data_IF_300589185105
#
_entry.id   IF_300589185105
#
_cell.length_a   1.000
_cell.length_b   1.000
_cell.length_c   1.000
_cell.angle_alpha   90.00
_cell.angle_beta   90.00
_cell.angle_gamma   90.00
#
_symmetry.space_group_name_H-M   'P 1'
#
loop_
_entity.id
_entity.type
_entity.pdbx_description
1 polymer ?
#
# COMPACT_ATOMS: atom_id res chain seq x y z
N UNK A 1 -14.74 2.64 -6.47
CA UNK A 1 -13.14 2.05 -6.07
C UNK A 1 -12.52 3.60 -5.25
N UNK A 2 -13.20 4.32 -5.57
CA UNK A 2 -12.76 5.87 -4.70
C UNK A 2 -12.79 5.40 -3.11
N UNK A 3 -13.67 4.83 -2.39
CA UNK A 3 -13.89 4.46 -1.00
C UNK A 3 -13.00 3.91 -0.63
N UNK A 4 -12.82 2.77 -1.40
CA UNK A 4 -12.06 1.59 -0.64
C UNK A 4 -10.30 2.22 -0.83
N UNK A 5 -10.28 3.23 -1.36
CA UNK A 5 -8.67 3.39 -1.58
C UNK A 5 -8.61 4.92 -0.51
N UNK A 6 -9.85 5.15 -0.01
CA UNK A 6 -9.74 6.28 0.97
C UNK A 6 -9.56 5.25 2.24
N UNK A 7 -10.07 4.58 2.55
CA UNK A 7 -10.76 3.95 3.83
C UNK A 7 -8.96 3.35 3.92
N UNK A 8 -8.69 2.72 3.13
CA UNK A 8 -7.26 2.05 3.05
C UNK A 8 -6.06 3.14 3.23
N UNK A 9 -6.09 4.25 2.41
CA UNK A 9 -5.11 5.19 3.07
C UNK A 9 -5.27 5.79 4.80
N UNK A 10 -6.29 5.51 4.59
CA UNK A 10 -6.96 6.04 6.15
C UNK A 10 -6.25 5.52 7.20
N UNK A 11 -6.36 3.88 7.17
CA UNK A 11 -5.52 2.87 8.11
C UNK A 11 -4.58 2.92 7.79
N UNK A 12 -3.62 3.51 6.77
CA UNK A 12 -2.13 3.26 6.72
C UNK A 12 -1.54 4.31 7.23
N UNK A 13 -2.06 5.65 7.16
CA UNK A 13 -1.85 6.51 7.95
C UNK A 13 -2.26 6.71 9.70
N UNK A 14 -3.44 5.80 9.78
CA UNK A 14 -3.22 5.78 11.20
C UNK A 14 -2.48 4.72 11.98
N UNK A 15 -1.70 3.67 11.06
CA UNK A 15 -0.82 2.62 11.64
C UNK A 15 0.83 3.50 11.59
N UNK A 16 1.15 4.16 10.54
CA UNK A 16 2.26 4.81 9.89
C UNK A 16 2.30 5.93 11.83
N UNK A 17 1.07 6.83 11.87
CA UNK A 17 1.07 7.19 12.93
C UNK A 17 1.29 6.89 14.32
N UNK A 18 0.79 5.78 14.45
CA UNK A 18 0.69 4.50 15.66
C UNK A 18 2.34 3.93 15.91
N UNK A 19 2.89 3.16 14.93
CA UNK A 19 4.10 3.10 14.92
C UNK A 19 5.53 4.27 14.94
N UNK A 20 4.91 5.29 14.80
CA UNK A 20 5.80 6.31 14.59
C UNK A 20 6.16 7.02 16.35
N UNK A 21 4.72 7.10 16.93
CA UNK A 21 4.65 7.18 18.26
C UNK A 21 5.05 6.52 19.34
N UNK A 22 4.33 4.86 18.47
CA UNK A 22 5.09 3.45 19.92
C UNK A 22 6.73 3.40 19.77
N UNK A 23 7.24 3.58 18.77
CA UNK A 23 8.62 3.31 18.17
C UNK A 23 8.55 1.64 18.13
N UNK A 24 7.54 1.04 18.08
CA UNK A 24 7.67 -0.02 17.69
C UNK A 24 6.99 -0.84 16.44
N UNK A 25 7.81 -1.36 15.11
CA UNK A 25 7.36 -1.58 14.35
C UNK A 25 7.18 -3.28 14.46
N UNK A 26 6.36 -3.57 15.22
CA UNK A 26 5.48 -5.07 14.66
C UNK A 26 4.47 -4.38 13.89
N UNK A 27 4.20 -3.17 13.74
CA UNK A 27 2.66 -3.77 12.81
C UNK A 27 3.17 -3.28 11.27
N UNK A 28 4.84 -3.02 11.24
CA UNK A 28 5.26 -2.59 9.62
C UNK A 28 4.67 -3.53 8.99
N UNK A 29 4.72 -4.90 9.08
CA UNK A 29 4.13 -5.81 8.25
C UNK A 29 2.86 -5.45 7.93
N UNK A 30 1.91 -5.35 8.79
CA UNK A 30 0.42 -4.90 8.98
C UNK A 30 0.53 -3.74 7.63
N UNK A 31 1.48 -2.45 7.80
CA UNK A 31 1.45 -1.54 7.28
C UNK A 31 1.95 -1.78 5.67
N UNK A 32 2.72 -2.63 5.80
CA UNK A 32 3.15 -2.95 3.81
C UNK A 32 2.42 -4.04 3.58
N UNK A 33 1.83 -4.56 3.92
CA UNK A 33 0.34 -5.40 3.53
C UNK A 33 -0.95 -4.29 2.98
N UNK A 34 -1.04 -2.95 3.81
CA UNK A 34 -2.41 -2.80 3.18
C UNK A 34 -1.96 -1.43 2.16
N UNK A 35 -0.60 -0.57 2.18
CA UNK A 35 0.08 -0.40 1.28
C UNK A 35 -0.10 -0.90 0.33
N UNK A 36 0.64 -2.27 0.19
CA UNK A 36 0.35 -3.14 -1.44
C UNK A 36 -0.94 -3.11 -1.85
N UNK A 37 -2.05 -3.03 -0.82
CA UNK A 37 -3.68 -3.11 -1.10
C UNK A 37 -3.87 -2.19 -2.03
N UNK A 38 -3.08 -0.74 -1.22
CA UNK A 38 -3.63 0.33 -1.77
C UNK A 38 -3.12 0.85 -3.25
N UNK A 39 -2.07 0.46 -3.47
CA UNK A 39 -1.09 0.28 -4.78
C UNK A 39 -1.64 -0.41 -5.57
N UNK A 40 -2.38 -1.32 -5.16
CA UNK A 40 -2.65 -2.26 -6.49
C UNK A 40 -4.35 -1.93 -6.50
N UNK A 41 -4.93 -1.08 -5.39
CA UNK A 41 -6.17 -0.79 -6.17
C UNK A 41 -6.45 -0.01 -6.88
N UNK A 42 -4.82 1.16 -6.72
CA UNK A 42 -4.81 2.60 -7.22
C UNK A 42 -4.17 2.21 -8.61
N UNK A 43 -3.32 1.32 -8.85
CA UNK A 43 -3.07 0.59 -10.62
C UNK A 43 -3.78 -0.24 -11.52
N UNK A 44 -5.20 -0.41 -11.05
CA UNK A 44 -6.08 -1.38 -11.17
C UNK A 44 -7.26 -0.19 -11.70
N UNK A 45 -7.64 0.73 -10.95
CA UNK A 45 -8.39 2.11 -11.27
C UNK A 45 -7.42 2.84 -12.29
N UNK A 46 -6.20 3.23 -12.14
CA UNK A 46 -5.65 3.96 -13.53
C UNK A 46 -5.85 3.18 -14.66
N UNK A 47 -5.28 2.00 -14.67
CA UNK A 47 -5.84 0.94 -15.29
C UNK A 47 -7.29 1.19 -16.56
N UNK A 48 -8.05 1.44 -15.69
CA UNK A 48 -9.67 1.61 -16.02
C UNK A 48 -9.65 2.47 -16.82
N UNK A 49 -8.91 3.75 -16.37
CA UNK A 49 -9.27 4.97 -16.93
C UNK A 49 -8.04 5.28 -18.11
N UNK A 50 -7.87 4.54 -18.46
CA UNK A 50 -6.90 3.99 -19.88
C UNK A 50 -5.71 4.85 -19.52
N UNK A 51 -4.98 5.38 -17.95
CA UNK A 51 -3.84 5.95 -17.91
C UNK A 51 -3.26 4.70 -17.76
N UNK A 52 -2.21 3.96 -18.39
CA UNK A 52 -1.16 3.13 -18.78
C UNK A 52 -0.04 3.27 -17.73
N UNK A 53 0.40 4.53 -18.27
CA UNK A 53 1.47 4.61 -17.48
C UNK A 53 1.66 5.06 -15.65
N UNK A 54 0.40 5.59 -15.42
CA UNK A 54 0.46 5.38 -13.93
C UNK A 54 -0.31 3.96 -13.53
N UNK A 55 -0.78 3.40 -14.17
CA UNK A 55 -1.09 2.04 -13.61
C UNK A 55 -0.15 1.28 -13.40
N UNK A 56 0.86 1.24 -14.67
CA UNK A 56 2.11 0.57 -14.98
C UNK A 56 3.11 0.69 -13.62
N UNK A 57 3.19 1.71 -13.05
CA UNK A 57 3.77 2.45 -11.73
C UNK A 57 2.97 2.01 -10.68
N UNK A 58 2.18 1.90 -10.64
CA UNK A 58 1.23 1.47 -9.05
C UNK A 58 1.46 -0.46 -9.15
N UNK A 59 1.59 -1.30 -10.50
CA UNK A 59 1.78 -2.40 -10.40
C UNK A 59 3.08 -2.65 -9.89
N UNK A 60 4.14 -2.17 -10.76
CA UNK A 60 5.64 -2.25 -10.10
C UNK A 60 5.59 -1.88 -8.78
N UNK A 61 5.45 -0.87 -8.19
CA UNK A 61 5.39 -0.58 -7.29
C UNK A 61 4.79 -1.82 -5.81
N UNK A 62 3.59 -2.08 -6.31
CA UNK A 62 2.93 -3.26 -5.84
C UNK A 62 3.54 -4.46 -5.64
N UNK A 63 4.70 -4.71 -6.85
CA UNK A 63 5.72 -5.67 -6.96
C UNK A 63 6.62 -5.87 -5.99
N UNK A 64 7.12 -4.40 -5.76
CA UNK A 64 8.42 -3.69 -4.99
C UNK A 64 7.87 -4.24 -3.56
N UNK A 65 6.58 -3.74 -2.90
CA UNK A 65 6.34 -3.52 -1.75
C UNK A 65 6.14 -4.75 -1.00
N UNK A 66 5.18 -6.13 -1.81
CA UNK A 66 5.42 -7.53 -1.86
C UNK A 66 6.69 -8.10 -1.60
N UNK A 67 7.86 -7.71 -2.12
CA UNK A 67 9.30 -8.42 -2.44
C UNK A 67 9.79 -7.37 -0.17
N UNK A 68 9.31 -6.40 -0.30
CA UNK A 68 9.72 -5.81 1.30
C UNK A 68 8.67 -6.72 2.47
N UNK A 69 7.65 -6.56 2.05
CA UNK A 69 6.65 -7.60 2.93
C UNK A 69 7.29 -9.06 2.97
N UNK A 70 7.77 -9.78 2.33
CA UNK A 70 8.45 -10.72 2.30
C UNK A 70 9.71 -10.75 3.04
N UNK A 71 10.40 -9.97 3.07
CA UNK A 71 11.73 -9.48 3.38
C UNK A 71 11.52 -9.38 4.92
N UNK A 72 10.51 -8.39 5.38
CA UNK A 72 10.15 -8.29 6.82
C UNK A 72 9.64 -9.28 7.45
N UNK A 73 9.28 -10.26 7.05
CA UNK A 73 8.67 -11.49 7.80
C UNK A 73 9.87 -12.55 7.83
N UNK A 74 11.07 -12.64 6.93
CA UNK A 74 12.00 -13.55 7.92
C UNK A 74 13.25 -12.85 8.52
#
# INVERSE_FOLDING_TARGET
MKILQIILSIIVIALVGYEFVTDDFRFQLYLMMFLFFTMLVMGLRDFQKGQKGSGWLNIVLSIMLLSVSIKSFL
#
